data_IF_005966759794
#
_entry.id   IF_005966759794
#
_cell.length_a   1.000
_cell.length_b   1.000
_cell.length_c   1.000
_cell.angle_alpha   90.00
_cell.angle_beta   90.00
_cell.angle_gamma   90.00
#
_symmetry.space_group_name_H-M   'P 1'
#
loop_
_entity.id
_entity.type
_entity.pdbx_description
1 polymer ?
#
# COMPACT_ATOMS: atom_id res chain seq x y z
N UNK A 1 -4.72 -8.58 29.40
CA UNK A 1 -4.17 -7.88 28.41
C UNK A 1 -4.95 -8.08 26.84
N UNK A 2 -5.42 -6.94 26.29
CA UNK A 2 -5.99 -7.30 24.89
C UNK A 2 -5.03 -8.14 23.56
N UNK A 3 -6.00 -8.95 23.52
CA UNK A 3 -4.87 -9.36 21.98
C UNK A 3 -4.92 -8.69 20.87
N UNK A 4 -3.56 -8.27 20.18
CA UNK A 4 -3.41 -7.86 19.61
C UNK A 4 -4.03 -8.27 17.99
N UNK A 5 -4.58 -7.58 17.36
CA UNK A 5 -5.39 -7.76 15.98
C UNK A 5 -4.26 -8.21 15.18
N UNK A 6 -5.14 -9.07 13.70
CA UNK A 6 -3.84 -8.85 12.96
C UNK A 6 -5.14 -8.32 11.47
N UNK A 7 -3.76 -7.97 10.36
CA UNK A 7 -4.26 -7.61 9.39
C UNK A 7 -3.31 -8.40 7.94
N UNK A 8 -4.26 -9.00 7.25
CA UNK A 8 -3.44 -9.38 5.96
C UNK A 8 -3.63 -8.62 4.94
N UNK A 9 -2.35 -8.27 4.47
CA UNK A 9 -2.03 -7.81 3.13
C UNK A 9 -1.97 -8.52 1.51
N UNK A 10 -2.10 -7.69 0.41
CA UNK A 10 -1.88 -8.25 -0.64
C UNK A 10 -1.71 -7.13 -1.90
N UNK A 11 -0.63 -7.58 -2.87
CA UNK A 11 -0.87 -7.36 -3.86
C UNK A 11 -1.83 -7.30 -5.28
N UNK A 12 -2.17 -6.63 -5.77
CA UNK A 12 -3.29 -6.60 -7.14
C UNK A 12 -2.80 -5.77 -8.18
N UNK A 13 -2.52 -6.37 -9.07
CA UNK A 13 -2.35 -5.49 -10.19
C UNK A 13 -1.89 -6.34 -11.07
N UNK A 14 -1.40 -6.17 -12.55
CA UNK A 14 -0.35 -7.24 -13.58
C UNK A 14 0.82 -7.41 -13.24
N UNK A 15 1.34 -8.49 -14.26
CA UNK A 15 2.51 -8.69 -13.81
C UNK A 15 3.28 -8.17 -14.87
N UNK A 16 2.90 -7.95 -16.16
CA UNK A 16 3.52 -7.78 -17.23
C UNK A 16 3.73 -6.14 -18.02
N UNK A 17 4.35 -5.21 -18.36
CA UNK A 17 3.99 -3.89 -18.59
C UNK A 17 5.51 -3.77 -19.96
N UNK A 18 5.48 -2.83 -21.12
CA UNK A 18 6.14 -2.62 -21.94
C UNK A 18 7.12 -1.62 -21.25
N UNK A 19 8.21 -1.45 -22.09
CA UNK A 19 8.95 -0.07 -22.07
C UNK A 19 8.04 1.43 -21.94
N UNK A 20 7.99 2.70 -20.96
CA UNK A 20 7.13 3.74 -21.35
C UNK A 20 5.72 3.52 -21.14
N UNK A 21 5.47 2.43 -20.64
CA UNK A 21 4.16 1.83 -19.81
C UNK A 21 3.54 2.48 -19.27
N UNK A 22 2.63 2.97 -18.40
CA UNK A 22 1.97 3.55 -17.07
C UNK A 22 1.19 2.31 -16.43
N UNK A 23 0.91 1.44 -15.53
CA UNK A 23 0.39 0.80 -14.69
C UNK A 23 0.12 1.33 -13.35
N UNK A 24 -0.99 0.58 -12.69
CA UNK A 24 -1.23 0.28 -11.71
C UNK A 24 -1.56 -0.69 -10.92
N UNK A 25 -0.65 -0.56 -9.46
CA UNK A 25 -0.69 -1.82 -8.78
C UNK A 25 -1.11 -1.34 -7.45
N UNK A 26 -2.11 -1.74 -6.53
CA UNK A 26 -3.10 -1.51 -5.37
C UNK A 26 -2.72 -2.71 -4.07
N UNK A 27 -2.45 -1.85 -3.44
CA UNK A 27 -2.41 -2.63 -2.08
C UNK A 27 -3.58 -2.77 -1.62
N UNK A 28 -3.92 -4.03 -0.89
CA UNK A 28 -5.23 -3.96 0.07
C UNK A 28 -4.93 -4.72 0.96
N UNK A 29 -6.16 -4.49 1.81
CA UNK A 29 -5.71 -5.23 3.08
C UNK A 29 -6.97 -5.46 3.82
N UNK A 30 -7.00 -6.70 4.68
CA UNK A 30 -7.87 -6.91 5.33
C UNK A 30 -7.43 -7.38 6.86
N UNK A 31 -8.78 -6.67 7.77
CA UNK A 31 -8.20 -6.58 9.46
C UNK A 31 -9.50 -7.21 10.06
N UNK A 32 -8.93 -7.96 11.39
CA UNK A 32 -9.48 -8.81 12.30
C UNK A 32 -10.19 -7.44 13.39
N UNK A 33 -9.41 -6.78 13.10
CA UNK A 33 -9.91 -5.45 14.36
C UNK A 33 -10.16 -3.93 13.28
N UNK A 34 -10.47 -3.25 14.07
CA UNK A 34 -10.79 -1.66 13.60
C UNK A 34 -9.44 -1.37 13.38
N UNK A 35 -9.28 -0.63 12.22
CA UNK A 35 -7.77 0.18 11.86
C UNK A 35 -8.22 1.18 11.77
N UNK A 36 -7.69 2.31 12.29
CA UNK A 36 -7.79 4.14 11.78
C UNK A 36 -6.69 5.05 11.23
N UNK A 37 -5.57 3.86 11.25
CA UNK A 37 -4.34 4.46 11.26
C UNK A 37 -3.44 3.25 10.36
N UNK A 38 -2.81 3.81 8.73
CA UNK A 38 -1.68 2.72 8.87
C UNK A 38 -0.61 3.72 7.75
N UNK A 39 0.49 3.95 8.50
CA UNK A 39 1.65 4.11 8.08
C UNK A 39 2.45 2.78 7.41
N UNK A 40 3.11 3.09 6.08
CA UNK A 40 3.77 2.24 5.34
C UNK A 40 4.90 2.80 5.16
N UNK A 41 5.87 1.58 4.58
CA UNK A 41 7.36 1.63 3.59
C UNK A 41 7.13 0.87 2.35
N UNK A 42 7.00 1.47 1.28
CA UNK A 42 7.10 0.80 -0.32
C UNK A 42 7.97 0.47 -1.09
N UNK A 43 9.04 -0.16 -0.38
CA UNK A 43 10.30 -0.18 -1.61
C UNK A 43 10.26 -0.88 -3.16
N UNK A 44 10.88 0.20 -4.70
CA UNK A 44 10.87 -0.51 -5.37
C UNK A 44 12.33 -0.32 -6.38
N UNK A 45 12.41 -1.19 -7.32
CA UNK A 45 13.68 -0.55 -8.47
C UNK A 45 13.51 0.41 -9.16
N UNK A 46 14.26 1.85 -8.66
CA UNK A 46 14.15 3.38 -9.57
C UNK A 46 14.48 3.72 -10.58
N UNK A 47 15.46 2.10 -11.09
CA UNK A 47 16.32 2.06 -12.64
C UNK A 47 15.19 1.56 -13.41
N UNK A 48 14.35 1.02 -12.68
CA UNK A 48 13.18 0.43 -14.11
C UNK A 48 12.01 0.75 -14.24
N UNK A 49 11.36 2.03 -12.46
CA UNK A 49 10.26 2.13 -12.46
C UNK A 49 10.56 3.66 -12.41
N UNK A 50 9.30 4.69 -12.31
CA UNK A 50 8.94 5.74 -11.74
C UNK A 50 7.77 5.33 -11.23
N UNK A 51 8.04 5.99 -9.88
CA UNK A 51 5.98 6.30 -9.46
C UNK A 51 5.62 7.63 -9.99
N UNK A 52 4.95 7.40 -11.12
CA UNK A 52 4.12 8.87 -11.85
C UNK A 52 2.95 9.65 -10.37
N UNK A 53 2.20 8.69 -9.62
CA UNK A 53 1.17 9.03 -8.54
C UNK A 53 0.87 8.19 -7.63
N UNK A 54 0.53 8.38 -6.69
CA UNK A 54 0.48 7.84 -5.69
C UNK A 54 -1.23 7.70 -4.98
N UNK A 55 -2.11 7.25 -5.03
CA UNK A 55 -3.51 7.87 -4.63
C UNK A 55 -4.16 6.74 -3.15
N UNK A 56 -4.77 7.45 -2.23
CA UNK A 56 -5.86 6.65 -1.11
C UNK A 56 -6.63 5.55 -2.03
N UNK A 57 -6.85 4.18 -1.20
CA UNK A 57 -7.88 3.80 -1.56
C UNK A 57 -9.06 3.63 -0.84
N UNK A 58 -10.00 2.65 -0.96
CA UNK A 58 -11.44 3.01 -0.19
C UNK A 58 -11.27 2.32 1.46
N UNK A 59 -10.32 1.58 1.48
CA UNK A 59 -10.35 0.73 2.78
C UNK A 59 -10.65 1.55 4.26
N UNK A 60 -9.60 2.47 4.76
CA UNK A 60 -9.79 4.03 5.83
C UNK A 60 -11.36 4.54 5.27
N UNK A 61 -11.73 5.07 4.21
CA UNK A 61 -12.72 5.48 4.15
C UNK A 61 -14.52 4.32 3.96
N UNK A 62 -14.15 3.22 4.41
CA UNK A 62 -15.28 2.52 4.62
C UNK A 62 -16.29 2.97 6.12
N UNK A 63 -17.69 3.34 5.49
CA UNK A 63 -18.78 3.80 6.43
C UNK A 63 -18.68 5.11 5.95
N UNK A 64 -17.95 5.87 4.42
CA UNK A 64 -17.67 7.44 4.38
C UNK A 64 -17.42 8.42 5.40
N UNK A 65 -16.20 7.39 5.99
CA UNK A 65 -15.28 8.01 6.54
C UNK A 65 -14.32 9.01 6.12
N UNK A 66 -14.06 10.25 7.00
CA UNK A 66 -13.32 11.34 6.51
C UNK A 66 -11.78 10.94 6.38
N UNK A 67 -11.05 10.99 6.17
CA UNK A 67 -9.93 10.65 5.82
C UNK A 67 -8.54 11.54 5.97
N UNK A 68 -7.38 11.63 6.09
CA UNK A 68 -6.00 12.21 6.01
C UNK A 68 -5.21 11.32 4.83
N UNK A 69 -4.92 11.88 3.92
CA UNK A 69 -3.56 10.64 3.32
C UNK A 69 -2.38 11.67 2.79
N UNK A 70 -1.40 11.38 2.80
CA UNK A 70 -0.32 11.73 2.87
C UNK A 70 0.87 10.61 2.39
N UNK A 71 1.93 11.30 1.29
CA UNK A 71 2.73 10.29 0.65
C UNK A 71 3.67 11.05 0.49
N UNK A 72 5.11 10.65 0.08
CA UNK A 72 6.46 11.30 -0.48
C UNK A 72 6.98 9.96 -1.17
N UNK A 73 7.59 10.31 -2.21
CA UNK A 73 8.89 9.26 -2.75
C UNK A 73 9.93 9.88 -2.38
N UNK A 74 10.61 9.14 -1.85
CA UNK A 74 12.21 9.12 -1.43
C UNK A 74 13.09 9.21 -2.74
N UNK A 75 14.16 9.64 -2.69
CA UNK A 75 15.27 9.37 -4.13
C UNK A 75 15.93 7.97 -3.77
N UNK A 76 15.99 7.51 -2.85
CA UNK A 76 16.34 5.95 -2.94
C UNK A 76 15.28 4.61 -3.10
N UNK A 77 13.94 4.63 -4.04
CA UNK A 77 13.33 4.18 -4.22
C UNK A 77 12.17 3.37 -3.21
N UNK A 78 11.95 4.63 -2.30
CA UNK A 78 11.39 4.41 -1.07
C UNK A 78 9.48 5.02 -1.70
N UNK A 79 8.53 4.87 -1.13
CA UNK A 79 7.36 5.38 -1.22
C UNK A 79 7.27 5.72 0.19
N UNK A 80 6.90 6.34 1.41
CA UNK A 80 6.60 6.72 2.60
C UNK A 80 4.81 7.30 2.23
N UNK A 81 4.57 6.61 3.21
CA UNK A 81 2.46 7.15 3.05
C UNK A 81 2.26 6.41 4.82
N UNK A 82 1.07 7.61 5.04
CA UNK A 82 0.50 7.50 6.05
C UNK A 82 -0.89 7.83 5.85
N UNK A 83 -2.07 7.28 5.82
CA UNK A 83 -3.54 7.24 5.67
C UNK A 83 -4.11 6.95 7.34
N UNK A 84 -4.62 8.29 7.42
CA UNK A 84 -5.11 7.88 9.20
C UNK A 84 -7.10 8.81 9.01
N UNK A 85 -7.95 7.71 9.03
CA UNK A 85 -9.43 7.88 9.47
C UNK A 85 -9.81 8.92 10.90
N UNK A 86 -10.48 9.30 10.49
CA UNK A 86 -11.28 10.12 11.34
C UNK A 86 -12.65 9.56 12.39
N UNK A 87 -13.23 10.09 12.97
CA UNK A 87 -14.43 9.83 13.65
C UNK A 87 -14.33 8.49 14.42
N UNK A 88 -15.37 7.59 14.80
CA UNK A 88 -15.70 6.45 15.81
C UNK A 88 -15.50 4.96 14.77
N UNK A 89 -15.32 4.25 15.03
CA UNK A 89 -14.75 3.34 14.60
C UNK A 89 -13.65 2.75 14.08
N UNK A 90 -13.74 1.82 12.66
CA UNK A 90 -12.78 1.47 11.86
C UNK A 90 -12.80 0.20 10.72
N UNK A 91 -11.64 0.59 10.02
CA UNK A 91 -11.83 -0.51 8.70
C UNK A 91 -11.73 -1.82 9.19
N UNK A 92 -12.24 -2.79 8.69
CA UNK A 92 -11.99 -3.84 8.69
C UNK A 92 -12.35 -5.20 7.40
N UNK A 93 -12.86 -4.59 6.79
CA UNK A 93 -13.46 -5.38 5.04
C UNK A 93 -12.21 -5.34 4.50
N UNK A 94 -12.10 -6.32 3.80
CA UNK A 94 -10.68 -6.27 2.31
C UNK A 94 -11.26 -5.52 1.14
N UNK A 95 -10.30 -4.44 1.00
CA UNK A 95 -10.38 -3.24 0.73
C UNK A 95 -9.07 -2.50 -0.25
N UNK A 96 -8.60 -1.70 -0.56
CA UNK A 96 -8.03 -1.30 -1.69
C UNK A 96 -7.14 -0.12 0.07
N UNK A 97 -6.11 0.23 0.03
CA UNK A 97 -5.39 0.80 1.32
C UNK A 97 -5.27 2.35 0.43
N UNK A 98 -4.10 1.64 -0.85
CA UNK A 98 -3.41 2.65 -2.03
C UNK A 98 -3.30 1.75 -3.30
N UNK A 99 -3.34 2.53 -4.18
CA UNK A 99 -2.88 2.28 -5.62
C UNK A 99 -1.29 3.13 -5.96
N UNK A 100 -0.33 2.46 -6.48
CA UNK A 100 0.40 3.20 -6.68
C UNK A 100 0.23 3.26 -8.45
N UNK A 101 0.85 4.00 -9.40
CA UNK A 101 0.69 4.48 -10.49
C UNK A 101 2.65 4.83 -11.05
N UNK A 102 2.86 3.55 -11.76
CA UNK A 102 4.25 3.24 -11.89
C UNK A 102 4.50 3.34 -13.51
N UNK A 103 5.33 4.19 -14.13
CA UNK A 103 5.87 4.34 -15.31
C UNK A 103 7.08 3.57 -15.49
N UNK A 104 6.76 2.44 -16.15
CA UNK A 104 7.89 1.66 -17.05
C UNK A 104 9.26 2.63 -17.85
N UNK A 105 10.42 2.12 -17.30
CA UNK A 105 11.49 3.19 -17.85
C UNK A 105 12.84 2.25 -18.58
N UNK A 106 12.67 1.03 -18.29
CA UNK A 106 13.66 0.21 -19.09
C UNK A 106 12.96 -0.77 -18.81
N UNK A 107 13.12 -2.25 -20.16
CA UNK A 107 12.98 -3.65 -19.91
C UNK A 107 13.84 -4.37 -18.79
N UNK A 108 13.17 -5.02 -18.15
CA UNK A 108 13.80 -6.12 -16.98
C UNK A 108 12.75 -6.43 -16.02
N UNK A 109 13.17 -7.19 -15.22
CA UNK A 109 12.75 -7.38 -13.77
C UNK A 109 12.45 -6.67 -12.84
N UNK A 110 10.96 -5.87 -12.39
CA UNK A 110 10.95 -4.58 -11.35
C UNK A 110 10.68 -5.46 -10.16
N UNK A 111 11.06 -5.37 -9.07
CA UNK A 111 10.91 -5.89 -7.85
C UNK A 111 9.97 -4.59 -7.13
N UNK A 112 8.67 -4.86 -6.66
CA UNK A 112 8.08 -3.99 -5.60
C UNK A 112 8.00 -4.69 -3.89
N UNK A 113 8.05 -4.19 -3.28
CA UNK A 113 7.94 -4.97 -1.83
C UNK A 113 7.31 -3.95 -0.46
N UNK A 114 6.83 -4.26 0.19
CA UNK A 114 5.82 -3.68 0.93
C UNK A 114 7.24 -3.72 2.38
N UNK A 115 7.82 -3.02 2.51
CA UNK A 115 8.95 -3.31 3.52
C UNK A 115 8.31 -3.01 4.94
N UNK A 116 7.55 -2.47 5.11
CA UNK A 116 7.05 -2.34 6.58
C UNK A 116 5.65 -1.66 6.52
N UNK A 117 4.90 -1.79 7.08
CA UNK A 117 3.78 -1.47 7.67
C UNK A 117 3.08 -1.23 9.58
N UNK A 118 2.80 -0.28 9.75
CA UNK A 118 2.36 -0.39 11.29
C UNK A 118 0.67 -0.16 11.38
N UNK A 119 -0.28 -0.87 11.05
CA UNK A 119 -1.39 -0.39 11.46
C UNK A 119 -2.12 -0.20 12.82
N UNK A 120 -2.08 0.95 12.91
CA UNK A 120 -3.16 1.55 14.07
C UNK A 120 -4.31 1.05 14.35
N UNK A 121 -4.96 0.32 15.18
CA UNK A 121 -6.42 0.02 15.64
C UNK A 121 -6.81 0.76 16.76
N UNK A 122 -7.96 0.90 16.95
CA UNK A 122 -8.75 2.11 17.54
C UNK A 122 -8.24 2.39 18.94
N UNK A 123 -8.18 3.35 19.57
CA UNK A 123 -7.42 3.49 21.02
C UNK A 123 -6.24 3.29 21.09
N UNK A 124 -5.59 3.34 19.76
CA UNK A 124 -3.86 3.01 19.45
C UNK A 124 -3.26 1.94 19.60
N UNK A 125 -4.25 0.93 19.87
CA UNK A 125 -3.95 -0.44 19.80
C UNK A 125 -2.65 -1.04 18.63
N UNK A 126 -1.67 -2.20 18.55
CA UNK A 126 -1.07 -2.61 18.22
C UNK A 126 -1.84 -3.52 16.70
N UNK A 127 -1.98 -3.29 15.30
CA UNK A 127 -2.36 -4.42 14.83
C UNK A 127 -0.99 -4.80 13.94
N UNK A 128 -1.22 -6.47 14.04
CA UNK A 128 -0.27 -7.43 13.66
C UNK A 128 -0.51 -7.39 12.07
N UNK A 129 0.82 -7.18 11.24
CA UNK A 129 0.21 -6.82 9.59
C UNK A 129 1.20 -8.67 9.25
N UNK A 130 0.55 -9.40 8.10
CA UNK A 130 0.92 -10.08 7.38
C UNK A 130 1.38 -9.53 6.21
N UNK A 131 2.59 -9.20 6.36
CA UNK A 131 2.96 -8.76 4.54
C UNK A 131 2.81 -9.55 3.38
N UNK A 132 2.86 -9.40 2.49
CA UNK A 132 2.49 -9.44 0.83
C UNK A 132 3.71 -10.10 0.70
N UNK A 133 4.22 -11.57 -0.35
CA UNK A 133 5.56 -11.74 -0.73
C UNK A 133 5.43 -10.42 -1.91
N UNK A 134 6.92 -10.08 -2.75
CA UNK A 134 7.28 -8.94 -3.51
C UNK A 134 5.85 -9.54 -4.53
N UNK A 135 5.78 -8.00 -5.01
CA UNK A 135 5.35 -7.87 -6.40
C UNK A 135 6.01 -7.68 -7.42
N UNK A 136 6.07 -8.57 -8.93
CA UNK A 136 7.34 -8.06 -9.58
C UNK A 136 6.87 -8.06 -11.42
N UNK A 137 6.87 -7.11 -11.51
CA UNK A 137 6.69 -6.70 -12.92
C UNK A 137 7.80 -7.21 -13.97
N UNK A 138 7.37 -7.90 -15.21
CA UNK A 138 8.03 -8.38 -15.78
C UNK A 138 7.99 -7.01 -17.50
N UNK A 139 9.07 -6.41 -17.18
CA UNK A 139 8.88 -5.05 -18.49
C UNK A 139 9.47 -5.48 -19.53
N UNK A 140 9.09 -5.58 -20.89
CA UNK A 140 9.30 -6.25 -21.86
C UNK A 140 9.91 -4.70 -23.10
N UNK A 141 10.66 -5.07 -23.55
CA UNK A 141 11.06 -3.96 -24.61
C UNK A 141 9.57 -3.34 -25.30
#
# INVERSE_FOLDING_TARGET
>A
MQAAGSALLLWQGPTQLKTGETVSLQLVMQADRPVVSVPLVIGFDRRLLQVADVSEGAFLRQGGAATTFTYRIDPDGQVLMTATRSGTGGATAPDVVATLNFRALAAGAARIELITIVPVGSGGSTINAILPGPHTFTINP
#
